data_IF_471748025638
#
_entry.id   IF_471748025638
#
_cell.length_a   1.000
_cell.length_b   1.000
_cell.length_c   1.000
_cell.angle_alpha   90.00
_cell.angle_beta   90.00
_cell.angle_gamma   90.00
#
_symmetry.space_group_name_H-M   'P 1'
#
loop_
_entity.id
_entity.type
_entity.pdbx_description
1 polymer ?
#
# COMPACT_ATOMS: atom_id res chain seq x y z
N UNK A 1 -16.75 -8.45 22.23
CA UNK A 1 -16.90 -8.96 21.00
C UNK A 1 -17.19 -7.73 19.98
N UNK A 2 -16.70 -6.68 19.74
CA UNK A 2 -17.17 -5.42 18.90
C UNK A 2 -17.14 -6.04 17.07
N UNK A 3 -17.91 -6.65 16.83
CA UNK A 3 -18.35 -7.11 15.97
C UNK A 3 -19.00 -5.66 14.81
N UNK A 4 -17.84 -4.94 14.53
CA UNK A 4 -17.81 -3.89 14.07
C UNK A 4 -17.67 -4.43 12.09
N UNK A 5 -18.60 -4.02 11.32
CA UNK A 5 -18.37 -4.25 9.96
C UNK A 5 -17.48 -3.98 9.58
N UNK A 6 -16.83 -2.72 10.07
CA UNK A 6 -15.12 -2.64 9.22
C UNK A 6 -14.25 -3.99 9.57
N UNK A 7 -14.35 -4.00 10.89
CA UNK A 7 -13.10 -5.37 11.65
C UNK A 7 -13.83 -6.36 10.63
N UNK A 8 -14.68 -6.97 9.91
CA UNK A 8 -14.69 -7.92 9.34
C UNK A 8 -14.43 -7.85 7.84
N UNK A 9 -14.88 -6.64 7.69
CA UNK A 9 -14.36 -5.97 5.93
C UNK A 9 -12.99 -5.94 6.17
N UNK A 10 -11.77 -6.18 7.42
CA UNK A 10 -10.79 -6.09 6.97
C UNK A 10 -9.78 -7.44 7.10
N UNK A 11 -10.48 -8.42 7.85
CA UNK A 11 -9.91 -9.35 8.62
C UNK A 11 -10.88 -10.11 7.59
N UNK A 12 -11.82 -10.68 7.30
CA UNK A 12 -13.02 -11.69 6.62
C UNK A 12 -11.93 -12.06 5.32
N UNK A 13 -11.70 -13.57 4.97
CA UNK A 13 -11.26 -13.98 3.71
C UNK A 13 -11.78 -13.31 2.77
N UNK A 14 -13.07 -13.35 2.88
CA UNK A 14 -14.56 -13.48 1.91
C UNK A 14 -14.38 -11.87 1.10
N UNK A 15 -13.92 -10.97 2.00
CA UNK A 15 -13.55 -9.40 1.46
C UNK A 15 -12.19 -9.36 0.68
N UNK A 16 -11.36 -10.36 0.25
CA UNK A 16 -10.35 -10.11 -0.33
C UNK A 16 -10.61 -9.79 -1.58
N UNK A 17 -11.52 -10.00 -2.34
CA UNK A 17 -11.49 -9.49 -3.25
C UNK A 17 -12.15 -7.89 -3.66
N UNK A 18 -13.01 -7.40 -2.58
CA UNK A 18 -13.07 -6.48 -2.47
C UNK A 18 -12.20 -5.38 -1.69
N UNK A 19 -11.70 -5.64 -1.14
CA UNK A 19 -10.34 -5.19 -0.73
C UNK A 19 -9.56 -4.74 -1.87
N UNK A 20 -9.19 -5.45 -2.64
CA UNK A 20 -8.47 -5.00 -3.78
C UNK A 20 -9.08 -4.21 -4.82
N UNK A 21 -10.29 -4.22 -5.21
CA UNK A 21 -11.32 -3.38 -5.86
C UNK A 21 -11.62 -2.00 -5.19
N UNK A 22 -11.42 -2.42 -4.15
CA UNK A 22 -11.27 -0.62 -3.08
C UNK A 22 -10.10 -0.32 -3.43
N UNK A 23 -8.80 -1.01 -2.68
CA UNK A 23 -7.40 -0.34 -3.77
C UNK A 23 -7.16 0.27 -4.99
N UNK A 24 -7.71 -0.66 -6.14
CA UNK A 24 -7.94 0.11 -7.37
C UNK A 24 -8.61 1.26 -7.50
N UNK A 25 -9.83 1.12 -7.09
CA UNK A 25 -10.69 2.73 -7.14
C UNK A 25 -9.78 3.84 -6.06
N UNK A 26 -9.16 3.27 -5.09
CA UNK A 26 -8.29 4.60 -4.71
C UNK A 26 -6.98 4.85 -5.16
N UNK A 27 -6.69 4.51 -6.05
CA UNK A 27 -5.92 4.23 -6.95
C UNK A 27 -6.43 5.02 -8.34
N UNK A 28 -7.14 4.40 -8.65
CA UNK A 28 -8.15 5.46 -9.90
C UNK A 28 -8.33 7.03 -9.20
N UNK A 29 -8.56 7.08 -7.97
CA UNK A 29 -9.24 8.77 -7.91
C UNK A 29 -8.28 9.24 -7.53
N UNK A 30 -6.82 8.78 -7.13
CA UNK A 30 -5.56 9.80 -7.14
C UNK A 30 -5.20 10.03 -8.29
N UNK A 31 -5.42 9.11 -9.55
CA UNK A 31 -4.58 9.16 -10.78
C UNK A 31 -5.35 9.91 -11.72
N UNK A 32 -6.73 9.79 -11.87
CA UNK A 32 -7.63 10.05 -12.37
C UNK A 32 -7.58 11.86 -12.65
N UNK A 33 -7.21 12.93 -11.84
CA UNK A 33 -6.90 14.25 -11.87
C UNK A 33 -5.98 13.99 -13.25
N UNK A 34 -4.87 13.30 -14.04
CA UNK A 34 -4.16 13.43 -14.96
C UNK A 34 -4.77 13.96 -15.97
N UNK A 35 -6.18 13.36 -16.20
CA UNK A 35 -6.58 13.45 -17.31
C UNK A 35 -7.48 14.87 -17.95
N UNK A 36 -7.55 15.40 -16.26
CA UNK A 36 -7.92 16.63 -16.31
C UNK A 36 -7.59 17.65 -16.42
N UNK A 37 -5.72 17.87 -15.85
CA UNK A 37 -4.90 18.51 -16.19
C UNK A 37 -4.57 18.97 -17.42
N UNK A 38 -4.48 20.38 -17.58
CA UNK A 38 -4.11 21.02 -18.62
C UNK A 38 -2.74 21.26 -18.64
N UNK A 39 -1.93 20.56 -19.84
CA UNK A 39 -0.25 20.53 -19.80
C UNK A 39 -0.35 21.99 -20.67
N UNK A 40 0.74 22.65 -20.16
CA UNK A 40 1.17 23.74 -20.92
C UNK A 40 1.19 23.70 -22.61
N UNK A 41 0.80 22.17 -23.53
CA UNK A 41 0.69 21.77 -24.60
C UNK A 41 -0.52 21.35 -24.43
N UNK A 42 -1.14 21.65 -25.47
CA UNK A 42 -2.76 20.60 -26.05
C UNK A 42 -1.98 19.40 -26.21
N UNK A 43 -2.34 18.24 -25.47
CA UNK A 43 -2.35 17.11 -25.65
C UNK A 43 -3.34 16.65 -26.23
N UNK A 44 -3.61 15.99 -27.29
CA UNK A 44 -5.14 15.14 -28.03
C UNK A 44 -5.47 14.23 -26.69
N UNK A 45 -6.58 13.78 -26.21
CA UNK A 45 -7.00 12.98 -25.81
C UNK A 45 -6.49 11.45 -25.68
N UNK A 46 -6.40 10.76 -26.63
CA UNK A 46 -5.51 9.33 -26.89
C UNK A 46 -4.63 9.81 -25.95
N UNK A 47 -3.69 10.68 -26.04
CA UNK A 47 -2.36 11.15 -25.37
C UNK A 47 -2.43 11.49 -23.83
N UNK A 48 -3.18 11.80 -23.35
CA UNK A 48 -3.77 12.45 -22.33
C UNK A 48 -4.10 10.85 -21.46
N UNK A 49 -5.11 9.81 -22.23
CA UNK A 49 -5.70 8.39 -21.70
C UNK A 49 -3.76 7.58 -21.66
N UNK A 50 -3.31 8.08 -22.38
CA UNK A 50 -2.03 6.85 -22.63
C UNK A 50 -1.36 6.96 -21.75
N UNK A 51 -0.83 8.76 -21.41
CA UNK A 51 -0.40 8.76 -20.01
C UNK A 51 -0.54 8.42 -18.71
N UNK A 52 -2.12 8.49 -18.61
CA UNK A 52 -2.51 8.39 -17.37
C UNK A 52 -2.62 6.45 -17.45
N UNK A 53 -2.83 5.91 -18.05
CA UNK A 53 -2.87 4.05 -18.36
C UNK A 53 -1.41 3.68 -17.53
N UNK A 54 -0.62 4.61 -18.20
CA UNK A 54 0.72 4.41 -17.60
C UNK A 54 0.89 4.73 -16.20
N UNK A 55 0.89 5.76 -15.97
CA UNK A 55 0.73 6.03 -14.20
C UNK A 55 -0.05 5.53 -13.41
N UNK A 56 -1.33 4.56 -14.08
CA UNK A 56 -1.78 3.77 -13.20
C UNK A 56 -1.16 2.69 -12.93
N UNK A 57 -0.68 2.25 -13.85
CA UNK A 57 -0.54 1.05 -13.78
C UNK A 57 1.13 1.06 -13.13
N UNK A 58 1.85 1.99 -13.05
CA UNK A 58 3.08 2.65 -12.34
C UNK A 58 2.66 2.66 -11.38
N UNK A 59 1.74 3.21 -10.37
CA UNK A 59 1.57 3.47 -9.25
C UNK A 59 1.22 2.03 -8.79
N UNK A 60 0.42 1.49 -9.26
CA UNK A 60 -0.14 0.39 -8.66
C UNK A 60 0.93 -0.59 -9.24
N UNK A 61 2.07 -1.00 -9.78
CA UNK A 61 3.20 -1.76 -9.00
C UNK A 61 4.28 -1.31 -8.00
N UNK A 62 3.94 -0.29 -7.70
CA UNK A 62 4.35 0.15 -6.64
C UNK A 62 3.75 -0.34 -5.14
N UNK A 63 2.55 -0.34 -5.35
CA UNK A 63 1.89 -0.94 -4.32
C UNK A 63 1.66 -2.51 -4.35
N UNK A 64 1.62 -3.21 -5.60
CA UNK A 64 2.22 -4.63 -5.27
C UNK A 64 3.04 -4.79 -5.04
N UNK A 65 3.95 -4.54 -5.31
CA UNK A 65 5.79 -4.01 -4.75
C UNK A 65 5.85 -4.23 -3.09
N UNK A 66 5.16 -3.03 -3.17
CA UNK A 66 4.95 -3.36 -1.59
C UNK A 66 4.33 -4.29 -0.80
N UNK A 67 3.15 -4.92 -1.13
CA UNK A 67 2.21 -5.33 -0.70
C UNK A 67 2.79 -6.75 -0.45
N UNK A 68 3.26 -7.49 -1.56
CA UNK A 68 3.43 -8.68 -2.11
C UNK A 68 5.59 -8.77 -1.39
N UNK A 69 6.16 -7.91 -1.27
CA UNK A 69 7.99 -8.14 -1.23
C UNK A 69 8.20 -7.20 0.35
N UNK A 70 7.96 -5.97 -0.18
CA UNK A 70 8.87 -4.77 0.70
C UNK A 70 7.98 -4.95 2.04
N UNK A 71 6.68 -4.95 2.31
CA UNK A 71 6.01 -4.84 3.77
C UNK A 71 6.56 -6.36 4.52
N UNK A 72 5.99 -7.16 3.95
CA UNK A 72 6.41 -8.94 5.09
C UNK A 72 7.91 -8.99 4.96
N UNK A 73 8.89 -8.44 3.97
CA UNK A 73 10.77 -8.93 4.10
C UNK A 73 11.02 -7.39 4.91
N UNK A 74 10.79 -7.02 5.08
CA UNK A 74 11.22 -5.95 5.66
C UNK A 74 10.46 -5.07 7.07
N UNK A 75 9.58 -4.49 6.86
CA UNK A 75 8.36 -3.76 7.91
C UNK A 75 7.81 -4.66 8.69
N UNK A 76 7.46 -5.96 8.66
CA UNK A 76 7.10 -7.11 9.60
C UNK A 76 8.22 -7.81 10.11
N UNK A 77 9.42 -7.20 9.63
CA UNK A 77 10.60 -7.61 10.54
C UNK A 77 11.33 -6.76 11.12
N UNK A 78 11.00 -5.73 11.57
CA UNK A 78 11.28 -4.36 12.30
C UNK A 78 12.67 -3.87 11.53
N UNK A 79 12.61 -3.72 10.31
CA UNK A 79 13.69 -3.17 9.22
C UNK A 79 13.56 -2.12 9.01
N UNK A 80 12.79 -1.21 9.66
CA UNK A 80 11.96 -0.19 8.78
C UNK A 80 12.83 1.45 8.22
N UNK A 81 14.29 1.12 8.22
CA UNK A 81 15.08 2.06 7.45
C UNK A 81 15.71 1.47 5.99
N UNK A 82 15.68 0.19 6.31
CA UNK A 82 15.81 -1.07 4.61
C UNK A 82 14.09 -0.60 4.22
N UNK A 83 12.99 -0.74 4.49
CA UNK A 83 11.80 -0.72 4.27
C UNK A 83 11.88 0.78 3.53
N UNK A 84 12.15 2.13 4.42
CA UNK A 84 11.94 3.28 4.15
C UNK A 84 13.19 3.45 2.36
N UNK A 85 13.61 2.74 2.52
CA UNK A 85 14.89 2.80 1.55
C UNK A 85 14.37 2.27 0.62
N UNK A 86 13.71 1.10 0.44
CA UNK A 86 12.99 -0.11 -0.33
C UNK A 86 12.41 0.77 -1.17
N UNK A 87 11.17 1.22 -0.81
CA UNK A 87 9.91 2.26 -0.94
C UNK A 87 10.71 3.15 -2.04
N UNK A 88 11.12 4.13 -1.28
CA UNK A 88 12.23 5.50 -2.04
C UNK A 88 12.48 4.86 -3.28
N UNK A 89 13.47 3.94 -2.88
CA UNK A 89 14.44 3.23 -4.36
C UNK A 89 13.13 2.79 -5.62
N UNK A 90 12.35 2.20 -5.16
CA UNK A 90 11.32 1.19 -5.53
C UNK A 90 10.66 2.66 -6.76
N UNK A 91 10.07 3.38 -5.52
CA UNK A 91 9.38 4.98 -6.29
C UNK A 91 10.19 5.99 -7.12
N UNK A 92 11.34 5.96 -6.82
CA UNK A 92 12.94 6.57 -8.21
C UNK A 92 12.12 5.92 -9.31
N UNK A 93 12.87 4.97 -9.62
CA UNK A 93 12.41 3.80 -10.46
C UNK A 93 11.68 3.95 -11.38
N UNK A 94 10.40 3.63 -10.98
CA UNK A 94 9.18 4.09 -11.61
C UNK A 94 9.16 5.27 -12.04
N UNK A 95 9.45 6.51 -11.43
CA UNK A 95 8.82 7.85 -11.65
C UNK A 95 10.26 8.21 -12.45
N UNK A 96 11.43 7.55 -12.76
CA UNK A 96 12.19 8.23 -14.00
C UNK A 96 11.53 6.72 -15.39
N UNK A 97 11.18 5.89 -15.13
CA UNK A 97 10.80 4.88 -16.34
C UNK A 97 9.49 5.58 -16.83
N UNK A 98 8.86 6.13 -15.89
CA UNK A 98 7.42 6.81 -16.71
C UNK A 98 8.29 8.38 -17.24
N UNK A 99 8.76 8.96 -16.56
CA UNK A 99 9.60 9.89 -17.43
C UNK A 99 10.20 9.77 -18.82
N UNK A 100 10.71 8.93 -18.62
CA UNK A 100 11.73 8.74 -19.63
C UNK A 100 10.44 8.25 -21.01
N UNK A 101 9.60 7.00 -20.34
CA UNK A 101 8.49 6.91 -21.41
C UNK A 101 7.73 7.98 -22.29
N UNK A 102 7.41 9.23 -21.05
CA UNK A 102 6.61 10.16 -21.72
C UNK A 102 7.75 10.89 -22.66
N UNK A 103 9.19 11.21 -22.22
CA UNK A 103 9.82 11.93 -23.23
C UNK A 103 9.37 10.99 -24.66
N UNK A 104 9.84 9.73 -24.62
CA UNK A 104 9.59 8.80 -26.12
C UNK A 104 8.23 8.87 -26.70
N UNK A 105 7.07 8.93 -26.03
CA UNK A 105 6.24 8.42 -26.48
C UNK A 105 5.07 9.74 -27.28
N UNK A 106 5.04 11.10 -25.91
CA UNK A 106 4.02 11.94 -25.60
C UNK A 106 5.48 13.37 -26.34
N UNK A 107 6.31 13.05 -26.50
CA UNK A 107 7.24 14.03 -26.67
C UNK A 107 7.05 15.21 -26.21
N UNK A 108 6.93 15.17 -24.84
CA UNK A 108 7.13 16.31 -24.04
C UNK A 108 8.54 16.70 -23.51
N UNK A 109 8.48 17.48 -24.76
CA UNK A 109 9.82 18.44 -25.00
C UNK A 109 10.19 19.43 -23.58
N UNK A 110 11.12 18.77 -22.98
CA UNK A 110 11.56 19.58 -21.59
C UNK A 110 11.85 21.39 -22.51
N UNK A 111 11.36 22.56 -22.32
CA UNK A 111 11.44 23.62 -23.30
C UNK A 111 13.23 24.01 -23.12
N UNK A 112 14.09 24.19 -24.12
CA UNK A 112 15.05 24.02 -23.73
C UNK A 112 15.87 25.32 -23.33
N UNK A 113 14.71 26.13 -23.07
CA UNK A 113 15.13 27.82 -23.15
C UNK A 113 15.65 27.81 -21.38
N UNK A 114 15.25 27.05 -20.52
CA UNK A 114 16.05 26.79 -18.91
C UNK A 114 16.88 26.32 -18.96
N UNK A 115 18.14 26.30 -18.63
CA UNK A 115 18.93 25.44 -18.29
C UNK A 115 18.84 24.77 -16.80
N UNK A 116 17.56 25.33 -16.05
CA UNK A 116 17.51 25.17 -14.77
C UNK A 116 17.13 24.01 -14.56
N UNK A 117 18.11 22.86 -13.32
CA UNK A 117 17.67 21.54 -13.47
C UNK A 117 16.83 21.36 -12.00
N UNK A 118 16.58 23.15 -11.32
CA UNK A 118 15.83 22.76 -10.05
C UNK A 118 14.43 22.50 -10.10
N UNK A 119 13.70 22.99 -11.40
CA UNK A 119 12.27 22.38 -11.55
C UNK A 119 12.15 20.81 -11.62
N UNK A 120 12.90 20.50 -12.10
CA UNK A 120 13.08 18.66 -12.36
C UNK A 120 13.42 18.04 -10.77
N UNK A 121 14.64 18.53 -10.33
CA UNK A 121 14.59 18.12 -8.88
C UNK A 121 13.74 17.98 -8.21
N UNK A 122 13.31 19.43 -7.97
CA UNK A 122 11.98 19.66 -7.49
C UNK A 122 10.38 18.67 -7.15
N UNK A 123 10.31 18.75 -8.63
CA UNK A 123 9.34 17.61 -9.17
C UNK A 123 9.46 16.27 -8.90
N UNK A 124 10.64 15.56 -9.07
CA UNK A 124 11.31 14.27 -8.68
C UNK A 124 11.11 13.89 -7.35
N UNK A 125 11.71 15.16 -6.35
CA UNK A 125 11.31 15.07 -5.05
C UNK A 125 10.27 14.76 -4.35
N UNK A 126 9.42 15.84 -4.89
CA UNK A 126 7.54 15.75 -3.93
C UNK A 126 7.07 14.45 -5.24
N UNK A 127 7.33 13.90 -6.13
CA UNK A 127 7.04 12.70 -6.50
C UNK A 127 6.85 11.59 -5.33
N UNK A 128 8.91 11.59 -5.29
CA UNK A 128 9.20 10.20 -4.45
C UNK A 128 8.33 10.49 -2.91
N UNK A 129 8.15 11.65 -2.56
CA UNK A 129 7.63 12.10 -0.94
C UNK A 129 5.65 11.59 -1.58
N UNK A 130 4.95 12.46 -2.29
CA UNK A 130 3.77 11.59 -2.74
C UNK A 130 3.68 10.22 -2.54
N UNK A 131 4.22 9.66 -3.45
CA UNK A 131 4.33 7.75 -3.53
C UNK A 131 4.52 7.38 -2.21
N UNK A 132 5.92 7.94 -1.33
CA UNK A 132 5.96 7.52 0.21
C UNK A 132 4.82 7.42 0.80
N UNK A 133 4.58 8.35 1.13
CA UNK A 133 3.10 8.88 1.43
C UNK A 133 1.95 8.14 1.61
N UNK A 134 1.74 7.71 0.58
CA UNK A 134 0.44 7.01 0.05
C UNK A 134 0.82 4.99 0.20
N UNK A 135 2.62 5.26 -0.48
CA UNK A 135 2.76 3.87 0.16
C UNK A 135 2.62 3.62 1.47
N UNK A 136 2.94 4.56 2.62
CA UNK A 136 2.94 4.68 4.05
C UNK A 136 1.39 4.39 4.85
N UNK A 137 0.43 5.10 4.08
CA UNK A 137 -0.96 5.03 4.42
C UNK A 137 -1.38 3.55 4.16
N UNK A 138 -1.02 2.88 3.29
CA UNK A 138 -1.57 1.82 2.57
C UNK A 138 -0.77 0.48 3.99
N UNK A 139 0.36 1.07 3.98
CA UNK A 139 1.33 -0.08 4.90
C UNK A 139 0.70 -0.24 6.48
N UNK A 140 -0.30 1.21 6.92
CA UNK A 140 -0.64 1.60 7.77
C UNK A 140 -1.73 0.63 8.45
N UNK A 141 -2.26 0.59 7.38
CA UNK A 141 -3.63 -0.47 7.25
C UNK A 141 -3.41 -1.70 6.96
N UNK A 142 -2.34 -2.14 6.85
CA UNK A 142 -1.19 -3.72 6.53
C UNK A 142 -1.26 -3.77 8.05
N UNK A 143 -0.46 -3.14 8.26
CA UNK A 143 -0.55 -3.21 9.95
C UNK A 143 -0.85 -3.45 11.14
N UNK A 144 -2.20 -2.72 10.68
CA UNK A 144 -2.94 -2.62 11.85
C UNK A 144 -3.96 -4.23 11.69
N UNK A 145 -4.16 -4.50 10.32
CA UNK A 145 -4.73 -6.02 10.43
C UNK A 145 -4.21 -6.54 10.77
N UNK A 146 -2.66 -6.75 10.53
CA UNK A 146 -1.70 -7.53 10.88
C UNK A 146 -1.63 -7.69 12.60
N UNK A 147 -1.51 -6.38 12.78
CA UNK A 147 -2.02 -6.48 14.63
C UNK A 147 -2.91 -6.88 15.30
N UNK A 148 -4.32 -6.64 14.20
CA UNK A 148 -5.93 -6.94 14.77
C UNK A 148 -5.50 -8.64 14.40
N UNK A 149 -5.05 -9.33 13.43
CA UNK A 149 -4.92 -10.96 13.62
C UNK A 149 -4.64 -11.59 14.83
N UNK A 150 -3.26 -10.87 14.87
CA UNK A 150 -2.24 -11.07 15.47
C UNK A 150 -2.83 -11.60 17.22
N UNK A 151 -3.45 -10.31 17.78
CA UNK A 151 -4.69 -10.68 18.87
C UNK A 151 -5.42 -11.49 18.90
N UNK A 152 -6.43 -11.26 18.11
CA UNK A 152 -7.33 -12.38 17.58
C UNK A 152 -6.61 -13.62 18.32
N UNK A 153 -5.55 -13.87 17.44
CA UNK A 153 -4.52 -15.45 17.98
C UNK A 153 -4.25 -15.25 19.13
N UNK A 154 -3.65 -14.28 19.96
CA UNK A 154 -3.56 -14.01 21.62
C UNK A 154 -4.79 -14.86 22.35
N UNK A 155 -5.74 -13.63 21.93
CA UNK A 155 -7.11 -14.22 22.58
C UNK A 155 -7.08 -15.65 23.04
N UNK A 156 -7.35 -16.38 21.71
CA UNK A 156 -7.71 -17.87 21.34
C UNK A 156 -6.85 -18.66 22.26
N UNK A 157 -5.58 -18.24 22.27
CA UNK A 157 -4.31 -18.78 22.82
C UNK A 157 -4.84 -18.83 24.39
N UNK A 158 -5.23 -17.78 24.57
CA UNK A 158 -5.18 -17.42 26.51
C UNK A 158 -6.54 -18.36 26.84
N UNK A 159 -7.77 -18.47 25.93
CA UNK A 159 -8.79 -18.49 26.31
C UNK A 159 -8.34 -20.27 26.20
N UNK A 160 -8.00 -20.88 25.64
CA UNK A 160 -7.58 -22.57 25.07
C UNK A 160 -7.07 -22.49 26.45
N UNK A 161 -6.63 -22.09 27.09
CA UNK A 161 -5.01 -22.52 28.15
C UNK A 161 -5.78 -22.64 29.50
N UNK A 162 -6.64 -21.34 29.78
CA UNK A 162 -7.83 -21.00 30.33
C UNK A 162 -8.22 -22.53 30.75
N UNK A 163 -9.18 -22.63 29.43
CA UNK A 163 -9.71 -24.03 29.43
C UNK A 163 -9.26 -25.21 30.12
N UNK A 164 -8.18 -25.31 29.48
CA UNK A 164 -6.96 -26.55 29.68
C UNK A 164 -6.83 -26.46 31.15
N UNK A 165 -6.56 -25.17 32.09
CA UNK A 165 -6.12 -25.09 33.50
C UNK A 165 -7.49 -26.10 34.20
N UNK A 166 -8.69 -24.96 33.84
CA UNK A 166 -9.46 -25.37 34.64
C UNK A 166 -10.07 -26.94 34.57
N UNK A 167 -9.86 -27.38 33.59
CA UNK A 167 -10.32 -28.64 33.24
C UNK A 167 -8.98 -29.60 33.91
N UNK A 168 -8.06 -29.30 33.87
CA UNK A 168 -6.98 -29.64 34.77
C UNK A 168 -7.51 -29.80 36.28
N UNK A 169 -7.69 -28.51 36.95
CA UNK A 169 -8.03 -28.37 38.46
C UNK A 169 -9.37 -29.22 38.58
N UNK A 170 -10.63 -29.24 37.34
CA UNK A 170 -11.26 -30.14 37.93
C UNK A 170 -11.31 -31.73 37.62
N UNK A 171 -10.52 -32.15 37.34
CA UNK A 171 -9.88 -33.50 37.52
C UNK A 171 -9.09 -33.33 38.61
N UNK A 172 -8.74 -33.03 39.18
CA UNK A 172 -7.63 -33.30 40.38
C UNK A 172 -9.12 -33.10 41.67
N UNK A 173 -10.20 -32.45 41.63
CA UNK A 173 -11.63 -32.63 42.44
C UNK A 173 -11.54 -34.18 42.31
N UNK A 174 -11.26 -35.22 42.91
CA UNK A 174 -11.59 -36.68 42.61
C UNK A 174 -12.91 -36.49 42.84
N UNK A 175 -13.99 -37.09 41.76
CA UNK A 175 -15.26 -37.40 41.88
C UNK A 175 -15.68 -38.28 43.02
N UNK A 176 -14.79 -38.98 43.58
CA UNK A 176 -15.04 -40.03 44.57
C UNK A 176 -15.28 -39.46 45.88
N UNK A 177 -15.28 -38.10 46.21
CA UNK A 177 -15.35 -37.40 47.25
C UNK A 177 -16.63 -36.41 47.52
N UNK A 178 -17.82 -37.00 46.46
CA UNK A 178 -19.01 -36.72 46.66
C UNK A 178 -20.11 -37.77 46.06
#
# INVERSE_FOLDING_TARGET
MINNRFTSFLLAPRYRTARHLFLQFVVFMITVNILWNVPMRPLSFPQRLLGWVIYFISIDAVFYINLYWLFPRFLLKNRLLIYALGVSGVSLIVIIAVAIFQIFTIDISVPASDNNLLPIVVNAISGVLAMGFTVAGMSAILLLRHWMLYNQRVDEIQSATLHSELRFLKNQINPHFL
#
